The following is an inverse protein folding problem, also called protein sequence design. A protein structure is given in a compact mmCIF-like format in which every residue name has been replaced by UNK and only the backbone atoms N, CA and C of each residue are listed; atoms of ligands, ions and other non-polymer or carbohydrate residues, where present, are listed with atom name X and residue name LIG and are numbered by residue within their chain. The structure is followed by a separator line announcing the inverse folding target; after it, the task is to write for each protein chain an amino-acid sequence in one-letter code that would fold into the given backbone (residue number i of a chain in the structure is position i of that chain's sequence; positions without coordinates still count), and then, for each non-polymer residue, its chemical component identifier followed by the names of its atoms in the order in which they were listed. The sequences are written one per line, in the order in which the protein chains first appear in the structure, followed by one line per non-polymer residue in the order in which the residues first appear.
data_IF_056767477724
#
_entry.id   IF_056767477724
#
_cell.length_a   1.000
_cell.length_b   1.000
_cell.length_c   1.000
_cell.angle_alpha   90.00
_cell.angle_beta   90.00
_cell.angle_gamma   90.00
#
_symmetry.space_group_name_H-M   'P 1'
#
loop_
_entity.id
_entity.type
_entity.pdbx_description
1 polymer ?
#
# COMPACT_ATOMS: atom_id res chain seq x y z
N UNK A 1 -30.20 -5.41 -24.33
CA UNK A 1 -30.52 -5.72 -23.28
C UNK A 1 -29.25 -5.78 -22.47
N UNK A 2 -28.99 -4.61 -21.52
CA UNK A 2 -27.69 -3.77 -21.24
C UNK A 2 -27.31 -4.79 -19.72
N UNK A 3 -25.81 -4.79 -20.01
CA UNK A 3 -24.93 -4.72 -19.03
C UNK A 3 -24.83 -4.69 -17.80
N UNK A 4 -24.15 -6.43 -17.48
CA UNK A 4 -23.94 -6.28 -15.92
C UNK A 4 -22.22 -6.94 -16.06
N UNK A 5 -22.03 -5.42 -15.57
CA UNK A 5 -20.50 -5.55 -15.22
C UNK A 5 -20.26 -5.46 -13.85
N UNK A 6 -20.17 -6.91 -13.06
CA UNK A 6 -19.74 -7.10 -11.97
C UNK A 6 -18.54 -6.37 -11.31
N UNK A 7 -19.08 -5.98 -10.02
CA UNK A 7 -18.49 -4.92 -9.26
C UNK A 7 -16.95 -5.41 -8.65
N UNK A 8 -15.90 -5.13 -9.35
CA UNK A 8 -14.83 -5.25 -9.45
C UNK A 8 -13.78 -4.56 -8.18
N UNK A 9 -14.74 -4.06 -7.28
CA UNK A 9 -14.33 -2.41 -6.68
C UNK A 9 -13.44 -2.32 -5.53
N UNK A 10 -13.42 -3.59 -5.07
CA UNK A 10 -12.98 -3.73 -3.42
C UNK A 10 -12.35 -4.83 -3.29
N UNK A 11 -11.04 -4.70 -3.60
CA UNK A 11 -9.63 -6.11 -3.30
C UNK A 11 -9.17 -5.14 -2.42
N UNK A 12 -8.72 -6.22 -0.72
CA UNK A 12 -8.43 -5.84 0.02
C UNK A 12 -6.68 -4.91 -0.62
N UNK A 13 -5.92 -4.80 0.09
CA UNK A 13 -4.42 -4.50 -0.25
C UNK A 13 -3.58 -5.82 -0.02
N UNK A 14 -2.39 -6.32 -0.42
CA UNK A 14 -1.47 -7.34 -0.14
C UNK A 14 -1.00 -7.16 1.22
N UNK A 15 -1.08 -6.28 1.45
CA UNK A 15 -0.04 -5.57 2.57
C UNK A 15 -1.41 -6.37 4.08
N UNK A 16 -2.29 -5.70 3.90
CA UNK A 16 -3.39 -6.34 4.75
C UNK A 16 -3.86 -7.95 4.75
N UNK A 17 -3.98 -8.06 3.36
CA UNK A 17 -4.39 -9.75 3.21
C UNK A 17 -3.42 -10.50 3.57
N UNK A 18 -2.07 -9.99 3.84
CA UNK A 18 -0.71 -10.97 4.14
C UNK A 18 -0.49 -10.55 5.46
N UNK A 19 -0.59 -9.79 5.88
CA UNK A 19 -0.33 -9.32 7.75
C UNK A 19 -1.48 -10.02 8.23
N UNK A 20 -2.78 -10.24 7.98
CA UNK A 20 -4.15 -10.71 8.67
C UNK A 20 -4.53 -11.72 8.29
N UNK A 21 -4.04 -12.30 7.21
CA UNK A 21 -4.39 -14.02 6.62
C UNK A 21 -5.82 -14.29 6.39
N UNK A 22 -6.56 -13.24 5.73
CA UNK A 22 -7.44 -12.84 4.64
C UNK A 22 -7.59 -12.69 3.63
N UNK A 23 -7.94 -13.20 2.44
CA UNK A 23 -8.01 -12.67 1.47
C UNK A 23 -9.42 -12.71 0.53
N UNK A 24 -9.89 -11.84 -0.26
CA UNK A 24 -11.21 -11.99 -0.93
C UNK A 24 -10.97 -12.40 -2.32
N UNK A 25 -11.60 -13.69 -2.20
CA UNK A 25 -11.18 -14.70 -3.92
C UNK A 25 -11.97 -14.07 -4.68
N UNK A 26 -13.47 -13.50 -4.65
CA UNK A 26 -14.35 -13.15 -5.61
C UNK A 26 -15.72 -12.68 -4.46
N UNK A 27 -16.31 -11.96 -5.53
CA UNK A 27 -17.88 -11.72 -5.36
C UNK A 27 -18.47 -12.12 -6.20
N UNK A 28 -19.66 -12.94 -5.86
CA UNK A 28 -21.07 -13.65 -6.56
C UNK A 28 -22.23 -13.13 -5.76
N UNK A 29 -22.97 -12.64 -6.13
CA UNK A 29 -24.46 -12.34 -5.89
C UNK A 29 -24.31 -11.38 -4.82
N UNK A 30 -23.30 -10.80 -4.60
CA UNK A 30 -23.58 -9.46 -3.18
C UNK A 30 -22.72 -10.44 -1.96
N UNK A 31 -22.45 -11.81 -2.35
CA UNK A 31 -21.59 -12.23 -0.99
C UNK A 31 -19.95 -12.44 -1.81
N UNK A 32 -19.42 -12.15 -0.56
CA UNK A 32 -18.15 -12.08 -0.62
C UNK A 32 -17.06 -13.86 -0.48
N UNK A 33 -16.79 -14.47 -1.08
CA UNK A 33 -16.24 -15.61 -0.77
C UNK A 33 -14.60 -15.32 -0.23
N UNK A 34 -14.57 -15.21 0.70
CA UNK A 34 -13.31 -14.98 1.62
C UNK A 34 -12.27 -16.00 1.65
N UNK A 35 -11.18 -16.20 1.64
CA UNK A 35 -9.80 -17.47 2.03
C UNK A 35 -9.24 -16.68 3.58
N UNK A 36 -9.24 -17.70 4.66
CA UNK A 36 -8.41 -17.14 5.61
C UNK A 36 -7.75 -18.42 6.28
N UNK A 37 -6.66 -17.98 6.87
CA UNK A 37 -5.29 -19.19 7.39
C UNK A 37 -5.71 -19.34 8.59
N UNK A 38 -5.74 -20.17 9.67
CA UNK A 38 -5.34 -20.54 11.17
C UNK A 38 -5.27 -19.24 11.94
N UNK A 39 -4.51 -18.65 11.43
CA UNK A 39 -3.67 -17.30 12.27
C UNK A 39 -4.73 -15.97 12.10
N UNK A 40 -5.74 -15.94 11.30
CA UNK A 40 -6.31 -14.93 11.43
C UNK A 40 -7.37 -14.67 12.48
N UNK A 41 -7.69 -13.62 12.87
CA UNK A 41 -7.67 -13.13 13.98
C UNK A 41 -9.43 -12.66 13.58
N UNK A 42 -10.21 -12.92 14.36
CA UNK A 42 -12.03 -12.20 14.50
C UNK A 42 -12.09 -10.90 14.17
N UNK A 43 -10.99 -9.98 14.76
CA UNK A 43 -11.36 -8.79 14.74
C UNK A 43 -10.97 -8.23 13.24
N UNK A 44 -9.90 -9.51 12.42
CA UNK A 44 -9.54 -8.60 10.84
C UNK A 44 -10.78 -9.35 10.08
N UNK A 45 -11.22 -10.62 10.07
CA UNK A 45 -12.79 -10.78 9.72
C UNK A 45 -13.27 -9.85 9.77
N UNK A 46 -13.83 -9.20 10.90
CA UNK A 46 -15.17 -8.27 11.19
C UNK A 46 -14.36 -6.85 10.26
N UNK A 47 -12.87 -6.75 10.26
CA UNK A 47 -12.87 -5.54 9.55
C UNK A 47 -12.98 -5.47 8.07
N UNK A 48 -12.71 -6.90 7.40
CA UNK A 48 -12.98 -7.13 5.95
C UNK A 48 -14.45 -7.33 6.20
N UNK A 49 -15.47 -7.79 6.59
CA UNK A 49 -16.73 -7.21 6.56
C UNK A 49 -17.38 -6.29 6.60
N UNK A 50 -16.70 -4.95 7.85
CA UNK A 50 -16.86 -3.88 7.62
C UNK A 50 -16.32 -2.84 6.04
N UNK A 51 -15.25 -3.53 5.54
CA UNK A 51 -14.60 -3.10 4.62
C UNK A 51 -15.97 -3.55 2.66
N UNK A 52 -15.99 -4.52 2.64
CA UNK A 52 -16.52 -4.90 1.63
C UNK A 52 -17.76 -4.47 1.58
N UNK A 53 -18.72 -4.32 3.01
CA UNK A 53 -20.15 -4.06 3.45
C UNK A 53 -21.34 -5.06 2.82
N UNK A 54 -20.45 -6.51 2.61
CA UNK A 54 -21.79 -7.69 2.25
C UNK A 54 -21.23 -8.75 3.50
N UNK A 55 -22.60 -9.53 2.51
CA UNK A 55 -22.05 -11.19 3.52
C UNK A 55 -20.87 -11.59 3.12
N UNK A 56 -20.38 -12.31 3.72
CA UNK A 56 -19.29 -13.02 3.87
C UNK A 56 -19.24 -14.35 3.80
N UNK A 57 -18.97 -15.47 3.19
CA UNK A 57 -18.40 -17.15 3.00
C UNK A 57 -16.96 -17.01 3.10
N UNK A 58 -16.87 -17.69 4.76
CA UNK A 58 -15.36 -18.07 5.00
C UNK A 58 -15.36 -19.34 4.89
N UNK A 59 -13.73 -19.39 3.81
CA UNK A 59 -13.69 -20.70 4.05
C UNK A 59 -11.84 -20.92 4.10
N UNK A 60 -11.46 -21.14 5.15
CA UNK A 60 -10.47 -21.95 6.24
C UNK A 60 -9.23 -22.75 5.67
N UNK A 61 -8.26 -21.93 5.28
CA UNK A 61 -6.87 -23.00 4.45
C UNK A 61 -5.86 -23.31 5.36
N UNK A 62 -5.05 -24.03 4.92
CA UNK A 62 -3.63 -23.82 5.29
C UNK A 62 -2.76 -22.77 4.94
N UNK A 63 -1.45 -22.54 5.96
CA UNK A 63 -0.61 -21.67 5.34
C UNK A 63 -0.21 -21.36 3.66
N UNK A 64 0.65 -22.83 3.32
CA UNK A 64 1.34 -22.87 2.28
C UNK A 64 -0.39 -22.19 1.23
N UNK A 65 -1.22 -23.26 1.20
CA UNK A 65 -2.66 -22.56 0.32
C UNK A 65 -2.94 -21.78 0.08
N UNK A 66 -2.67 -20.53 1.45
CA UNK A 66 -3.17 -19.40 1.94
C UNK A 66 -1.92 -18.53 0.94
N UNK A 67 -1.34 -18.72 0.96
CA UNK A 67 0.27 -18.37 0.33
C UNK A 67 0.45 -18.16 -0.91
N UNK A 68 -0.37 -19.20 -1.88
CA UNK A 68 -0.26 -19.37 -3.37
C UNK A 68 -1.83 -18.59 -3.61
N UNK A 69 -2.66 -18.47 -3.10
CA UNK A 69 -3.66 -17.91 -3.30
C UNK A 69 -3.55 -16.88 -3.40
N UNK A 70 -2.52 -16.09 -2.24
CA UNK A 70 -2.77 -14.47 -2.19
C UNK A 70 -1.35 -14.18 -3.48
N UNK A 71 -0.29 -14.79 -3.68
CA UNK A 71 0.57 -14.79 -5.27
C UNK A 71 -0.52 -14.75 -5.82
N UNK A 72 -1.18 -15.41 -6.70
CA UNK A 72 -1.86 -15.67 -7.37
C UNK A 72 -2.87 -14.31 -7.74
N UNK A 73 -3.45 -14.24 -6.64
CA UNK A 73 -4.77 -12.63 -6.61
C UNK A 73 -3.65 -11.64 -6.77
N UNK A 74 -2.49 -11.58 -6.27
CA UNK A 74 -1.76 -10.30 -6.82
C UNK A 74 -0.83 -10.29 -7.95
N UNK A 75 -0.64 -11.03 -8.68
CA UNK A 75 0.31 -11.79 -9.74
C UNK A 75 -0.21 -10.64 -10.89
N UNK A 76 -1.32 -9.93 -10.98
CA UNK A 76 -1.94 -9.21 -12.17
C UNK A 76 -1.57 -7.93 -11.45
N UNK A 77 -0.67 -7.34 -10.62
CA UNK A 77 -0.33 -5.93 -10.62
C UNK A 77 0.70 -5.65 -9.75
N UNK A 78 1.61 -6.37 -10.80
CA UNK A 78 3.39 -6.40 -10.46
C UNK A 78 4.14 -5.21 -9.67
N UNK A 79 3.43 -4.48 -9.80
CA UNK A 79 3.97 -2.78 -8.96
C UNK A 79 4.34 -3.04 -7.52
N UNK A 80 3.27 -3.37 -6.71
CA UNK A 80 2.88 -3.59 -5.79
C UNK A 80 3.52 -4.66 -4.84
N UNK A 81 3.74 -5.87 -5.82
CA UNK A 81 4.80 -7.25 -5.02
C UNK A 81 5.33 -6.93 -4.80
N UNK A 82 6.88 -6.62 -5.87
CA UNK A 82 8.06 -6.17 -5.58
C UNK A 82 8.50 -5.29 -4.41
N UNK A 83 7.44 -4.01 -4.53
CA UNK A 83 7.52 -3.61 -3.23
C UNK A 83 7.17 -3.37 -1.67
N UNK A 84 6.59 -4.87 -1.34
CA UNK A 84 6.36 -5.21 -0.06
C UNK A 84 7.18 -6.14 -0.03
N UNK A 85 7.65 -7.16 -0.92
CA UNK A 85 8.61 -8.56 -0.36
C UNK A 85 10.06 -7.57 0.54
N UNK A 86 10.52 -6.15 -0.33
CA UNK A 86 11.66 -5.49 0.57
C UNK A 86 11.45 -4.99 1.59
N UNK A 87 10.35 -4.21 2.31
CA UNK A 87 9.96 -4.05 3.32
C UNK A 87 10.29 -4.67 4.83
N UNK A 88 9.97 -6.13 4.86
CA UNK A 88 9.28 -7.21 6.05
C UNK A 88 11.09 -7.01 7.14
N UNK A 89 12.40 -6.50 6.91
CA UNK A 89 13.47 -6.80 7.63
C UNK A 89 13.85 -5.61 8.66
N UNK A 90 14.15 -4.27 8.18
CA UNK A 90 13.93 -2.94 8.70
C UNK A 90 13.96 -2.36 7.85
N UNK A 91 13.46 -1.26 7.89
CA UNK A 91 12.63 -0.37 6.70
C UNK A 91 13.79 0.77 6.50
N UNK A 92 14.80 0.23 6.23
CA UNK A 92 15.88 1.76 6.14
C UNK A 92 15.46 3.02 5.09
N UNK A 93 14.38 3.74 5.63
CA UNK A 93 14.50 5.22 4.70
C UNK A 93 15.78 5.91 4.09
N UNK A 94 16.62 5.48 4.81
CA UNK A 94 17.62 6.41 4.37
C UNK A 94 18.01 5.89 3.46
N UNK A 95 18.43 4.50 3.07
CA UNK A 95 18.77 3.12 1.83
C UNK A 95 18.29 3.39 0.52
N UNK A 96 16.70 3.60 1.12
CA UNK A 96 15.39 3.97 -0.04
C UNK A 96 15.49 5.37 -1.21
N UNK A 97 16.14 6.42 -0.06
CA UNK A 97 16.20 7.57 -0.09
C UNK A 97 17.48 7.72 -1.23
N UNK A 98 18.55 6.90 -1.17
CA UNK A 98 19.60 6.61 -2.01
C UNK A 98 19.59 5.57 -3.50
N UNK A 99 18.34 4.69 -3.46
CA UNK A 99 18.01 4.45 -4.48
C UNK A 99 17.19 5.67 -5.33
N UNK A 100 16.77 6.56 -4.84
CA UNK A 100 15.77 7.79 -5.73
C UNK A 100 16.64 8.44 -6.57
N UNK A 101 15.79 8.44 -7.95
CA UNK A 101 16.59 8.99 -9.44
C UNK A 101 16.95 9.92 -9.29
N UNK A 102 17.66 10.49 -9.84
CA UNK A 102 18.73 12.14 -9.41
C UNK A 102 17.92 13.10 -10.11
N UNK A 103 16.78 12.61 -11.48
CA UNK A 103 16.36 13.51 -11.97
C UNK A 103 14.77 13.02 -12.00
N UNK A 104 13.87 14.21 -11.77
CA UNK A 104 12.36 13.91 -12.19
C UNK A 104 12.29 14.08 -13.65
N UNK A 105 12.48 13.15 -14.50
CA UNK A 105 11.74 12.65 -15.65
C UNK A 105 10.64 12.31 -15.67
N UNK A 106 9.65 13.56 -15.49
CA UNK A 106 8.25 13.13 -15.23
C UNK A 106 7.43 12.00 -16.45
N UNK A 107 7.77 11.62 -17.36
CA UNK A 107 7.33 11.43 -18.64
C UNK A 107 7.45 9.93 -18.63
N UNK A 108 8.59 8.98 -17.59
CA UNK A 108 8.42 7.50 -17.95
C UNK A 108 7.74 6.84 -17.04
N UNK A 109 6.64 6.17 -17.50
CA UNK A 109 6.03 5.25 -16.58
C UNK A 109 7.07 4.40 -15.57
N UNK A 110 7.76 3.73 -16.60
CA UNK A 110 8.73 2.99 -15.75
C UNK A 110 9.55 3.07 -14.46
N UNK A 111 9.43 4.55 -14.23
CA UNK A 111 10.64 5.10 -12.47
C UNK A 111 9.73 5.08 -11.95
N UNK A 112 8.25 4.61 -11.76
CA UNK A 112 7.51 4.76 -10.58
C UNK A 112 8.02 4.16 -9.68
N UNK A 113 8.26 2.88 -9.65
CA UNK A 113 8.92 1.88 -8.63
C UNK A 113 9.50 1.87 -7.34
N UNK A 114 10.54 3.09 -7.69
CA UNK A 114 11.42 3.59 -6.45
C UNK A 114 10.82 4.90 -5.53
N UNK A 115 9.70 5.31 -6.07
CA UNK A 115 8.77 6.33 -5.26
C UNK A 115 8.08 5.40 -4.74
N UNK A 116 6.95 4.57 -5.25
CA UNK A 116 6.50 3.72 -5.33
C UNK A 116 6.40 2.69 -3.45
N UNK A 117 8.19 2.83 -3.94
CA UNK A 117 8.54 1.77 -2.49
C UNK A 117 8.84 2.61 -1.79
N UNK A 118 9.16 4.20 -1.75
CA UNK A 118 9.50 5.07 -0.82
C UNK A 118 8.05 5.43 0.29
N UNK A 119 6.94 5.42 -0.74
CA UNK A 119 5.48 5.63 -0.37
C UNK A 119 5.19 4.85 0.64
N UNK A 120 5.31 3.55 -0.14
CA UNK A 120 4.94 2.31 0.55
C UNK A 120 5.59 2.10 2.00
N UNK A 121 6.57 2.27 1.99
CA UNK A 121 8.19 2.46 3.12
C UNK A 121 7.51 3.59 4.66
N UNK A 122 7.30 4.77 3.91
CA UNK A 122 6.87 6.00 5.24
C UNK A 122 5.30 5.82 5.48
N UNK A 123 4.72 5.02 4.67
CA UNK A 123 3.11 4.85 5.41
C UNK A 123 3.57 3.68 6.09
N UNK A 124 4.10 2.64 5.96
CA UNK A 124 4.58 1.58 6.62
C UNK A 124 4.71 1.92 7.86
N UNK A 125 6.02 2.68 7.99
CA UNK A 125 6.79 3.01 9.13
C UNK A 125 5.73 4.05 10.05
N UNK A 126 5.10 5.10 9.69
CA UNK A 126 4.66 5.82 10.21
C UNK A 126 2.97 4.77 11.04
N UNK A 127 2.54 3.93 10.34
CA UNK A 127 1.82 2.66 11.28
C UNK A 127 2.46 1.80 12.20
N UNK A 128 3.71 1.66 11.68
CA UNK A 128 4.38 0.92 12.58
C UNK A 128 5.20 1.70 13.91
N UNK A 129 4.89 2.79 14.10
CA UNK A 129 5.43 4.16 14.95
C UNK A 129 4.04 4.97 15.47
N UNK A 130 2.66 4.65 14.88
CA UNK A 130 1.79 5.63 14.98
C UNK A 130 1.64 7.02 15.22
N UNK A 131 2.31 7.20 14.04
CA UNK A 131 2.35 8.76 13.76
C UNK A 131 0.76 9.18 13.60
N UNK A 132 0.83 10.05 13.86
CA UNK A 132 -0.82 11.13 13.67
C UNK A 132 -0.93 11.82 12.27
N UNK A 133 0.22 12.12 11.82
CA UNK A 133 0.47 13.41 10.75
C UNK A 133 1.97 12.19 9.88
N UNK A 134 1.89 12.34 8.76
CA UNK A 134 2.80 12.64 7.96
C UNK A 134 2.93 14.15 7.43
N UNK A 135 4.67 14.46 7.25
CA UNK A 135 4.48 15.96 6.79
C UNK A 135 5.59 15.37 5.80
N UNK A 136 5.48 16.26 4.61
CA UNK A 136 6.24 16.09 3.53
C UNK A 136 6.84 17.47 2.92
N UNK A 137 7.93 17.88 2.98
CA UNK A 137 8.21 19.32 2.80
C UNK A 137 9.76 19.45 2.29
N UNK A 138 9.11 19.71 0.83
CA UNK A 138 10.52 20.47 -0.34
C UNK A 138 10.70 21.69 0.60
N UNK A 139 11.82 21.92 0.65
CA UNK A 139 12.96 22.77 0.90
C UNK A 139 13.47 23.47 -0.08
N UNK A 140 14.56 23.93 -0.08
CA UNK A 140 15.24 25.06 -1.27
C UNK A 140 15.88 23.91 -2.06
N UNK A 141 16.92 23.06 -1.05
CA UNK A 141 18.01 22.22 -1.66
C UNK A 141 17.20 20.60 -1.18
N UNK A 142 16.62 20.47 -0.51
CA UNK A 142 16.14 18.86 0.66
C UNK A 142 14.75 19.14 -0.14
N UNK A 143 13.90 17.45 -0.02
CA UNK A 143 13.01 16.98 0.69
C UNK A 143 13.00 16.25 2.00
N UNK A 144 12.18 16.90 2.94
CA UNK A 144 12.00 16.45 4.57
C UNK A 144 10.88 16.22 4.61
N UNK A 145 10.89 14.35 5.20
CA UNK A 145 9.68 14.18 5.52
C UNK A 145 9.79 13.67 7.18
N UNK A 146 9.06 14.34 7.66
CA UNK A 146 8.55 14.14 9.09
C UNK A 146 7.29 13.15 9.71
N UNK A 147 7.94 12.66 10.84
CA UNK A 147 6.03 12.09 11.41
C UNK A 147 5.83 13.22 12.87
N UNK A 148 4.29 13.36 13.15
CA UNK A 148 3.95 13.48 14.30
C UNK A 148 3.61 12.35 15.04
N UNK A 149 4.52 12.14 16.38
CA UNK A 149 4.27 11.17 16.96
C UNK A 149 4.05 11.53 18.18
N UNK A 150 3.07 11.51 19.10
CA UNK A 150 2.56 11.81 20.49
C UNK A 150 2.70 13.16 20.77
N UNK A 151 2.74 13.87 19.54
CA UNK A 151 2.68 15.35 19.31
C UNK A 151 3.61 16.27 18.81
N UNK A 152 4.96 15.08 18.93
CA UNK A 152 6.23 15.83 18.73
C UNK A 152 6.33 15.28 17.19
N UNK A 153 6.89 16.42 16.31
CA UNK A 153 7.68 16.38 14.77
C UNK A 153 9.07 15.75 14.83
N UNK A 154 9.11 14.57 14.69
CA UNK A 154 10.46 13.81 14.30
C UNK A 154 10.97 14.06 12.82
N UNK A 155 12.20 14.29 12.57
CA UNK A 155 12.12 13.78 10.88
C UNK A 155 12.87 12.15 11.02
N UNK A 156 12.40 11.76 9.47
CA UNK A 156 12.31 10.58 9.40
C UNK A 156 13.16 10.19 8.12
N UNK A 157 13.21 10.97 7.27
CA UNK A 157 14.03 10.45 5.68
C UNK A 157 14.29 12.59 5.27
N UNK A 158 15.32 12.39 5.00
CA UNK A 158 15.54 13.63 4.15
C UNK A 158 16.33 12.73 2.63
N UNK A 159 16.05 14.01 1.31
CA UNK A 159 16.58 12.99 -0.21
C UNK A 159 16.71 14.42 -0.67
N UNK A 160 17.16 14.68 -1.76
CA UNK A 160 17.46 15.80 -2.85
C UNK A 160 15.86 16.14 -3.24
N UNK A 161 16.31 17.42 -3.40
CA UNK A 161 14.83 18.46 -3.87
C UNK A 161 14.14 17.82 -5.42
N UNK A 162 15.54 16.83 -5.85
CA UNK A 162 14.98 16.58 -7.56
C UNK A 162 13.64 15.77 -7.33
N UNK A 163 13.27 14.73 -6.37
CA UNK A 163 12.30 13.75 -6.52
C UNK A 163 10.61 14.22 -5.63
N UNK A 164 11.11 15.83 -5.43
CA UNK A 164 9.58 16.01 -4.44
C UNK A 164 8.77 16.71 -5.35
N UNK A 165 8.76 16.71 -6.65
CA UNK A 165 7.35 16.79 -7.99
C UNK A 165 6.93 15.08 -7.98
N UNK A 166 8.04 13.87 -7.83
CA UNK A 166 7.25 12.70 -8.00
C UNK A 166 6.95 12.21 -7.14
N UNK A 167 7.18 12.43 -5.05
CA UNK A 167 6.66 12.19 -4.32
C UNK A 167 5.23 13.11 -4.62
N UNK A 168 5.13 13.90 -4.96
CA UNK A 168 3.68 14.59 -4.56
C UNK A 168 2.87 14.00 -5.69
N UNK A 169 3.19 14.00 -7.26
CA UNK A 169 2.60 13.21 -8.32
C UNK A 169 2.08 11.95 -7.49
N UNK A 170 2.98 11.11 -7.46
CA UNK A 170 2.71 9.62 -6.50
C UNK A 170 1.62 9.97 -5.65
N UNK A 171 1.61 10.63 -5.05
CA UNK A 171 0.44 11.26 -3.66
C UNK A 171 -1.33 11.68 -4.00
N UNK A 172 -0.86 12.68 -5.17
CA UNK A 172 -1.81 12.78 -6.26
C UNK A 172 -2.76 12.06 -6.39
N UNK A 173 -1.79 10.68 -7.15
CA UNK A 173 -2.63 9.69 -8.17
C UNK A 173 -3.34 8.87 -7.16
N UNK A 174 -2.47 8.41 -5.74
CA UNK A 174 -3.46 7.45 -4.87
C UNK A 174 -4.49 8.28 -4.20
N UNK A 175 -4.68 9.41 -3.70
CA UNK A 175 -5.68 10.30 -3.30
C UNK A 175 -6.76 10.28 -4.58
N UNK A 176 -6.63 10.23 -5.80
CA UNK A 176 -7.33 10.45 -7.01
C UNK A 176 -7.55 12.11 -6.74
N UNK A 177 -6.30 12.57 -6.63
CA UNK A 177 -6.41 14.48 -6.91
C UNK A 177 -5.94 14.93 -8.46
N UNK A 178 -5.86 15.66 -9.13
CA UNK A 178 -5.45 16.05 -10.19
C UNK A 178 -3.58 16.40 -10.14
N UNK A 179 -3.48 16.05 -11.03
CA UNK A 179 -1.75 15.75 -11.50
C UNK A 179 -0.88 17.03 -12.14
N UNK A 180 -1.93 17.94 -12.90
CA UNK A 180 -2.05 19.09 -13.26
C UNK A 180 -1.73 20.27 -12.77
N UNK A 181 -2.25 20.71 -11.80
CA UNK A 181 -2.19 21.44 -10.59
C UNK A 181 -1.31 21.34 -8.98
#
# INVERSE_FOLDING_TARGET
MSENGANLGRRLSFAFAKRHGVLVSRVVDGVAECTYRDTASPQALAEVRRYLRSSMRLERVPEAQFDELLRRAYEAGSDAMQAVEGLDETTDLAHLAQELPEQADLLDSEDDAPIIRLITAVLTQAVKENASDIHIEPFENRLVIRFRVDGVLREVLQSKRAVAPLVVSRIKVMSRLDIAE
#
